data_IF_554735192250
#
_entry.id   IF_554735192250
#
_cell.length_a   1.000
_cell.length_b   1.000
_cell.length_c   1.000
_cell.angle_alpha   90.00
_cell.angle_beta   90.00
_cell.angle_gamma   90.00
#
_symmetry.space_group_name_H-M   'P 1'
#
loop_
_entity.id
_entity.type
_entity.pdbx_description
1 polymer ?
#
# COMPACT_ATOMS: atom_id res chain seq x y z
N UNK A 1 10.24 31.38 19.34
CA UNK A 1 9.96 30.22 19.50
C UNK A 1 9.82 28.96 18.28
N UNK A 2 10.36 27.45 18.36
CA UNK A 2 11.18 26.89 17.74
C UNK A 2 9.52 26.57 16.56
N UNK A 3 9.51 25.91 15.12
CA UNK A 3 8.79 25.23 14.38
C UNK A 3 8.33 24.09 14.74
N UNK A 4 6.88 24.02 14.15
CA UNK A 4 5.85 23.02 14.32
C UNK A 4 6.61 21.66 13.98
N UNK A 5 6.35 20.25 14.56
CA UNK A 5 6.45 19.39 13.92
C UNK A 5 6.19 19.03 12.51
N UNK A 6 7.63 18.49 11.79
CA UNK A 6 7.23 18.03 10.65
C UNK A 6 7.22 16.52 10.48
N UNK A 7 6.27 15.64 10.37
CA UNK A 7 6.16 13.96 10.44
C UNK A 7 6.39 13.41 8.61
N UNK A 8 7.35 12.76 8.47
CA UNK A 8 7.51 12.18 7.39
C UNK A 8 7.59 10.09 7.47
N UNK A 9 7.69 9.59 6.47
CA UNK A 9 8.11 8.10 6.67
C UNK A 9 8.80 7.93 5.82
N UNK A 10 9.91 6.99 6.77
CA UNK A 10 11.39 7.29 6.27
C UNK A 10 11.57 5.99 5.19
N UNK A 11 10.70 4.87 5.77
CA UNK A 11 10.62 3.54 4.66
C UNK A 11 9.92 2.55 5.53
N UNK A 12 9.78 1.39 5.21
CA UNK A 12 9.25 0.23 5.51
C UNK A 12 10.32 -0.39 6.64
N UNK A 13 9.68 -1.22 8.08
CA UNK A 13 10.58 -2.09 8.59
C UNK A 13 10.19 -3.22 8.46
N UNK A 14 11.09 -4.14 9.64
CA UNK A 14 10.57 -6.05 9.73
C UNK A 14 9.15 -5.92 9.99
N UNK A 15 8.97 -5.33 10.95
CA UNK A 15 7.73 -5.54 11.65
C UNK A 15 6.49 -4.21 11.83
N UNK A 16 7.05 -3.23 10.97
CA UNK A 16 6.44 -2.26 10.64
C UNK A 16 6.53 -1.04 9.58
N UNK A 17 6.31 0.24 9.97
CA UNK A 17 6.98 1.45 9.34
C UNK A 17 7.70 2.41 10.04
N UNK A 18 8.90 2.91 9.54
CA UNK A 18 9.84 3.67 9.93
C UNK A 18 9.15 5.22 9.97
N UNK A 19 8.64 6.04 10.94
CA UNK A 19 8.27 7.67 11.05
C UNK A 19 9.40 7.89 11.65
N UNK A 20 9.52 9.14 10.94
CA UNK A 20 10.58 10.66 11.54
C UNK A 20 9.87 12.01 11.45
N UNK A 21 10.55 12.58 13.08
CA UNK A 21 9.31 13.87 13.27
C UNK A 21 10.67 14.65 13.23
N UNK A 22 10.88 15.70 12.66
CA UNK A 22 11.87 17.13 12.41
C UNK A 22 11.58 18.41 13.42
N UNK A 23 12.03 18.74 14.12
CA UNK A 23 11.84 20.47 14.16
C UNK A 23 12.57 21.31 14.56
N UNK A 24 12.68 22.66 14.24
CA UNK A 24 14.06 23.49 14.02
C UNK A 24 13.75 24.75 15.08
N UNK A 25 14.54 25.25 15.14
CA UNK A 25 14.56 26.65 15.69
C UNK A 25 14.02 26.82 17.51
N UNK A 26 14.34 25.67 18.32
CA UNK A 26 13.72 25.53 19.44
C UNK A 26 14.62 25.94 20.53
N UNK A 27 14.35 26.70 21.50
CA UNK A 27 15.07 27.58 22.55
C UNK A 27 14.50 27.32 23.51
N UNK A 28 14.54 26.60 24.77
CA UNK A 28 16.27 26.22 25.09
C UNK A 28 15.67 24.60 24.39
N UNK A 29 16.48 23.65 24.62
CA UNK A 29 16.60 21.90 24.01
C UNK A 29 15.21 21.88 24.19
N UNK A 30 14.33 21.30 23.42
CA UNK A 30 13.26 20.62 23.60
C UNK A 30 12.76 19.24 24.18
N UNK A 31 12.08 19.24 24.77
CA UNK A 31 11.32 17.57 24.56
C UNK A 31 10.48 17.36 23.59
N UNK A 32 10.69 15.82 23.03
CA UNK A 32 10.16 15.45 21.99
C UNK A 32 9.28 13.99 22.72
N UNK A 33 8.21 13.98 22.57
CA UNK A 33 7.52 12.99 23.10
C UNK A 33 6.43 12.41 21.67
N UNK A 34 6.34 11.32 22.02
CA UNK A 34 5.52 10.74 21.22
C UNK A 34 3.96 10.09 21.47
N UNK A 35 2.88 10.31 21.26
CA UNK A 35 1.95 10.14 21.65
C UNK A 35 1.18 9.42 20.90
N UNK A 36 0.35 7.87 20.99
CA UNK A 36 -0.22 7.07 20.85
C UNK A 36 -1.50 7.16 21.43
N UNK A 37 -2.93 6.75 21.12
CA UNK A 37 -4.01 6.95 21.42
C UNK A 37 -4.26 5.95 22.91
N UNK A 38 -3.82 4.86 22.93
CA UNK A 38 -3.90 3.75 23.14
C UNK A 38 -3.09 3.65 24.39
N UNK A 39 -2.10 4.44 24.24
CA UNK A 39 -1.08 4.59 25.74
C UNK A 39 0.35 3.66 25.85
N UNK A 40 0.03 2.32 24.44
CA UNK A 40 1.77 2.00 24.03
C UNK A 40 1.40 1.28 22.61
N UNK A 41 2.46 1.41 21.69
CA UNK A 41 2.81 0.31 20.84
C UNK A 41 3.84 0.65 19.99
N UNK A 42 4.93 1.02 20.57
CA UNK A 42 6.03 1.81 19.78
C UNK A 42 7.16 0.03 19.80
N UNK A 43 7.75 0.01 19.12
CA UNK A 43 8.68 -0.64 18.40
C UNK A 43 10.16 -0.31 19.12
N UNK A 44 10.69 0.97 18.22
CA UNK A 44 11.83 1.63 18.40
C UNK A 44 11.65 2.47 18.54
N UNK A 45 12.24 3.65 19.95
CA UNK A 45 12.30 4.91 19.35
C UNK A 45 13.78 5.40 19.81
N UNK A 46 13.97 6.64 18.53
CA UNK A 46 15.04 7.27 18.65
C UNK A 46 14.63 8.64 18.53
N UNK A 47 15.98 9.25 19.06
CA UNK A 47 16.02 11.01 19.47
C UNK A 47 17.42 11.73 19.52
N UNK A 48 17.49 12.32 18.17
CA UNK A 48 18.59 13.45 18.41
C UNK A 48 18.32 14.97 18.19
N UNK A 49 19.49 15.46 18.81
CA UNK A 49 19.43 16.93 18.87
C UNK A 49 20.49 17.19 18.32
N UNK A 50 20.31 18.53 17.62
CA UNK A 50 21.98 19.11 16.50
C UNK A 50 21.69 20.91 17.27
N UNK A 51 22.82 21.94 17.76
CA UNK A 51 22.70 22.58 18.20
C UNK A 51 23.61 23.66 17.33
N UNK A 52 22.86 24.62 16.99
CA UNK A 52 23.29 25.46 16.13
C UNK A 52 24.62 26.74 16.40
N UNK A 53 25.47 27.30 15.63
CA UNK A 53 26.15 28.92 16.45
C UNK A 53 25.52 29.68 16.98
N UNK A 54 24.13 29.87 16.38
CA UNK A 54 23.14 30.48 17.20
C UNK A 54 22.52 30.18 18.60
N UNK A 55 22.63 29.02 18.83
CA UNK A 55 22.18 28.70 20.33
C UNK A 55 20.39 27.69 20.30
N UNK A 56 20.25 28.17 18.91
CA UNK A 56 18.81 27.56 18.93
C UNK A 56 19.25 26.06 18.09
N UNK A 57 18.15 24.98 19.14
CA UNK A 57 18.17 23.81 18.61
C UNK A 57 17.14 23.06 17.24
N UNK A 58 18.06 22.07 16.72
CA UNK A 58 16.94 21.25 15.76
C UNK A 58 17.01 19.42 16.58
N UNK A 59 15.64 19.28 16.58
CA UNK A 59 15.45 17.81 17.02
C UNK A 59 14.65 16.78 16.23
N UNK A 60 15.40 15.92 16.16
CA UNK A 60 15.03 14.59 14.83
C UNK A 60 14.31 13.56 15.91
N UNK A 61 13.09 13.16 16.17
CA UNK A 61 12.80 11.78 16.38
C UNK A 61 12.39 10.74 15.24
N UNK A 62 12.64 9.44 15.85
CA UNK A 62 12.14 8.41 14.73
C UNK A 62 11.15 6.97 16.06
N UNK A 63 10.48 6.52 14.60
CA UNK A 63 9.46 5.95 15.85
C UNK A 63 8.93 5.00 14.79
N UNK A 64 9.29 3.49 15.19
CA UNK A 64 8.89 2.33 14.16
C UNK A 64 7.61 1.50 14.69
N UNK A 65 6.24 2.25 13.77
CA UNK A 65 4.85 1.92 14.23
C UNK A 65 4.39 0.46 13.39
N UNK A 66 4.20 -0.43 14.51
CA UNK A 66 3.59 -1.81 13.88
C UNK A 66 2.29 -1.38 12.92
N UNK A 67 2.59 -2.85 12.20
CA UNK A 67 1.78 -3.38 11.01
C UNK A 67 -0.11 -3.19 11.75
N UNK A 68 0.69 -4.22 12.59
CA UNK A 68 -0.85 -4.41 13.51
C UNK A 68 -1.76 -3.17 13.99
N UNK A 69 -0.83 -1.75 14.13
CA UNK A 69 -1.71 -0.88 14.79
C UNK A 69 -2.73 -0.18 14.06
N UNK A 70 -3.33 0.37 14.25
CA UNK A 70 -4.77 1.10 13.92
C UNK A 70 -4.53 2.84 14.53
N UNK A 71 -3.50 2.32 15.42
CA UNK A 71 -3.73 4.25 16.06
C UNK A 71 -2.77 5.04 15.46
N UNK A 72 -3.44 6.79 15.53
CA UNK A 72 -2.94 7.84 15.25
C UNK A 72 -1.79 8.05 16.13
N UNK A 73 -0.85 7.71 15.74
CA UNK A 73 0.25 8.74 16.24
C UNK A 73 0.62 10.15 15.48
N UNK A 74 1.09 10.39 16.65
CA UNK A 74 1.10 12.69 17.33
C UNK A 74 2.73 12.40 18.33
N UNK A 75 3.13 13.29 16.72
CA UNK A 75 4.76 13.66 17.55
C UNK A 75 4.43 15.09 18.04
N UNK A 76 4.95 14.80 19.29
CA UNK A 76 4.97 16.82 20.03
C UNK A 76 6.31 17.42 20.58
N UNK A 77 6.31 18.49 20.63
CA UNK A 77 7.73 19.16 21.20
C UNK A 77 7.03 19.92 22.16
N UNK A 78 7.76 19.69 23.38
CA UNK A 78 7.63 20.41 24.67
C UNK A 78 8.53 21.28 25.24
N UNK A 79 8.13 22.56 25.35
CA UNK A 79 9.16 23.51 26.19
C UNK A 79 9.49 23.55 27.02
N UNK A 80 10.19 23.61 28.00
CA UNK A 80 10.26 23.21 29.24
C UNK A 80 10.26 23.95 30.28
N UNK A 81 10.55 25.45 29.76
CA UNK A 81 10.57 26.68 30.61
C UNK A 81 9.29 27.17 30.43
N UNK A 82 8.74 27.62 29.51
CA UNK A 82 7.70 27.69 29.01
C UNK A 82 6.35 26.99 29.09
N UNK A 83 6.43 25.78 29.22
CA UNK A 83 5.67 24.58 29.22
C UNK A 83 4.31 24.78 27.90
N UNK A 84 5.02 24.95 26.64
CA UNK A 84 4.43 25.34 25.74
C UNK A 84 4.52 24.46 24.71
N UNK A 85 3.85 23.43 24.15
CA UNK A 85 3.70 22.42 23.51
C UNK A 85 3.12 22.50 21.74
N UNK A 86 4.18 22.13 20.83
CA UNK A 86 3.86 21.64 19.29
C UNK A 86 3.37 20.64 19.11
N UNK A 87 2.72 20.18 18.57
CA UNK A 87 2.26 18.84 18.02
C UNK A 87 1.99 18.57 16.58
N UNK A 88 2.13 17.77 16.06
CA UNK A 88 1.60 17.16 14.54
C UNK A 88 1.13 16.20 14.53
N UNK A 89 0.00 15.84 14.48
CA UNK A 89 -0.90 14.58 14.50
C UNK A 89 -0.41 14.19 13.11
N UNK A 90 -0.07 12.66 13.00
CA UNK A 90 -0.32 11.99 11.90
C UNK A 90 -1.25 10.75 11.38
N UNK A 91 -1.46 10.74 10.33
CA UNK A 91 -2.59 9.65 9.98
C UNK A 91 -2.37 8.40 9.23
N UNK A 92 -3.72 7.81 9.68
CA UNK A 92 -3.72 5.96 9.89
C UNK A 92 -2.75 5.17 9.15
N UNK A 93 -2.01 4.28 9.64
CA UNK A 93 -1.75 3.09 9.22
C UNK A 93 -2.22 2.53 7.91
N UNK A 94 -3.61 2.55 8.04
CA UNK A 94 -4.87 2.19 6.80
C UNK A 94 -3.92 2.69 5.48
N UNK A 95 -3.42 4.21 5.48
CA UNK A 95 -2.77 4.55 4.20
C UNK A 95 -1.69 3.46 3.35
N UNK A 96 -1.28 2.79 4.90
CA UNK A 96 0.46 2.84 4.40
C UNK A 96 0.34 1.17 4.27
N UNK A 97 -0.73 0.69 4.62
CA UNK A 97 -0.64 -0.95 4.66
C UNK A 97 -2.28 -1.08 3.88
N UNK A 98 -1.92 -1.29 2.38
CA UNK A 98 -3.12 -1.17 1.76
C UNK A 98 -4.11 -3.00 1.85
N UNK A 99 -4.52 -2.86 2.80
CA UNK A 99 -5.52 -4.54 3.00
C UNK A 99 -5.79 -4.83 2.17
N UNK A 100 -4.54 -5.63 1.48
CA UNK A 100 -5.57 -6.48 0.50
C UNK A 100 -6.86 -7.08 0.54
N UNK A 101 -7.41 -6.86 0.50
CA UNK A 101 -9.25 -7.06 1.19
C UNK A 101 -9.18 -8.53 0.27
N UNK A 102 -8.90 -9.41 1.24
CA UNK A 102 -9.75 -11.38 0.51
C UNK A 102 -10.65 -11.17 -0.72
N UNK A 103 -11.46 -10.21 -0.96
CA UNK A 103 -12.60 -10.20 -1.85
C UNK A 103 -11.72 -9.54 -3.38
N UNK A 104 -10.60 -8.90 -3.41
CA UNK A 104 -9.91 -8.53 -4.72
C UNK A 104 -9.61 -9.71 -5.40
N UNK A 105 -8.88 -10.71 -4.13
CA UNK A 105 -8.04 -12.02 -4.71
C UNK A 105 -9.00 -12.98 -4.79
N UNK A 106 -10.27 -13.02 -4.36
CA UNK A 106 -11.00 -14.03 -5.02
C UNK A 106 -11.90 -12.97 -6.85
N UNK A 107 -11.91 -12.12 -7.01
CA UNK A 107 -11.97 -11.58 -7.90
C UNK A 107 -11.06 -11.48 -8.80
N UNK A 108 -9.65 -11.51 -8.52
CA UNK A 108 -8.90 -12.14 -9.60
C UNK A 108 -9.17 -13.37 -10.50
N UNK A 109 -9.67 -14.25 -8.97
CA UNK A 109 -9.23 -15.76 -9.45
C UNK A 109 -10.44 -15.94 -10.59
N UNK A 110 -11.46 -15.60 -9.98
CA UNK A 110 -12.52 -15.88 -10.29
C UNK A 110 -12.52 -15.39 -11.94
N UNK A 111 -12.27 -13.83 -12.05
CA UNK A 111 -12.02 -13.70 -13.59
C UNK A 111 -11.13 -14.20 -14.57
N UNK A 112 -9.80 -14.71 -13.99
CA UNK A 112 -8.88 -15.66 -14.49
C UNK A 112 -9.21 -16.99 -15.25
N UNK A 113 -10.55 -17.31 -13.91
CA UNK A 113 -10.99 -18.83 -14.32
C UNK A 113 -12.28 -18.52 -15.15
N UNK A 114 -12.95 -17.40 -15.21
CA UNK A 114 -14.26 -17.34 -16.45
C UNK A 114 -13.20 -16.87 -17.88
N UNK A 115 -12.17 -16.45 -18.20
CA UNK A 115 -11.46 -16.01 -18.81
C UNK A 115 -10.90 -17.52 -19.87
N UNK A 116 -10.05 -18.37 -18.87
CA UNK A 116 -9.69 -19.22 -19.44
C UNK A 116 -11.03 -19.93 -19.97
N UNK A 117 -12.35 -20.31 -19.40
CA UNK A 117 -13.24 -21.22 -19.89
C UNK A 117 -14.43 -20.26 -21.09
N UNK A 118 -13.62 -19.18 -21.22
CA UNK A 118 -14.29 -18.51 -22.37
C UNK A 118 -13.51 -18.69 -23.71
N UNK A 119 -12.34 -18.97 -23.55
CA UNK A 119 -11.13 -19.26 -24.31
C UNK A 119 -11.17 -20.45 -24.72
N UNK A 120 -11.79 -21.88 -23.73
CA UNK A 120 -12.25 -22.88 -23.86
C UNK A 120 -13.06 -23.15 -25.01
N UNK A 121 -13.90 -22.70 -24.65
CA UNK A 121 -15.50 -22.82 -25.13
C UNK A 121 -15.62 -22.42 -26.69
N UNK A 122 -14.42 -21.22 -27.03
CA UNK A 122 -14.25 -20.51 -28.02
C UNK A 122 -13.30 -21.63 -29.18
N UNK A 123 -12.51 -22.20 -28.57
CA UNK A 123 -11.91 -22.92 -29.34
C UNK A 123 -12.39 -24.09 -29.62
N UNK A 124 -13.26 -24.63 -28.64
CA UNK A 124 -13.65 -25.82 -28.75
C UNK A 124 -14.96 -25.63 -29.76
N UNK A 125 -15.79 -24.79 -29.77
CA UNK A 125 -16.64 -24.48 -30.67
C UNK A 125 -16.21 -24.22 -32.19
N UNK A 126 -15.08 -23.27 -32.44
CA UNK A 126 -13.86 -23.57 -33.47
C UNK A 126 -14.04 -24.41 -33.87
N UNK A 127 -13.27 -25.44 -33.26
CA UNK A 127 -12.98 -26.79 -33.85
C UNK A 127 -14.15 -27.51 -34.79
N UNK A 128 -14.91 -27.34 -33.24
CA UNK A 128 -16.16 -28.40 -33.98
C UNK A 128 -16.85 -28.08 -35.18
N UNK A 129 -17.32 -26.46 -35.65
CA UNK A 129 -17.33 -25.79 -36.95
C UNK A 129 -16.36 -26.00 -38.29
N UNK A 130 -15.00 -26.01 -37.58
CA UNK A 130 -14.66 -26.25 -38.87
C UNK A 130 -14.47 -27.86 -39.44
N UNK A 131 -14.82 -29.06 -38.52
CA UNK A 131 -14.96 -30.48 -38.36
C UNK A 131 -15.91 -30.54 -39.79
N UNK A 132 -17.51 -29.47 -39.13
CA UNK A 132 -18.56 -29.94 -39.53
C UNK A 132 -18.48 -29.21 -41.29
N UNK A 133 -17.80 -28.21 -41.21
CA UNK A 133 -17.57 -27.07 -42.51
C UNK A 133 -16.43 -28.23 -43.89
N UNK A 134 -15.95 -29.25 -42.95
CA UNK A 134 -15.11 -30.25 -44.12
C UNK A 134 -15.88 -31.12 -44.65
N UNK A 135 -16.54 -31.73 -43.41
CA UNK A 135 -17.54 -32.61 -43.63
C UNK A 135 -18.52 -32.69 -44.64
N UNK A 136 -19.09 -31.25 -44.69
CA UNK A 136 -19.95 -30.73 -45.82
C UNK A 136 -19.78 -30.69 -47.30
N UNK A 137 -18.32 -30.01 -47.03
CA UNK A 137 -17.48 -29.97 -48.53
C UNK A 137 -17.47 -31.29 -49.39
N UNK A 138 -16.75 -32.35 -48.57
CA UNK A 138 -16.62 -33.66 -48.92
C UNK A 138 -18.22 -34.30 -49.28
N UNK A 139 -19.33 -34.25 -49.04
CA UNK A 139 -20.29 -34.46 -49.16
C UNK A 139 -21.10 -33.50 -50.41
N UNK A 140 -20.75 -32.35 -50.48
CA UNK A 140 -20.73 -31.40 -52.26
C UNK A 140 -20.04 -32.05 -52.94
N UNK A 141 -18.86 -32.23 -52.71
CA UNK A 141 -18.17 -33.17 -53.68
C UNK A 141 -18.49 -34.19 -54.63
N UNK A 142 -18.63 -35.20 -53.49
CA UNK A 142 -19.48 -36.43 -53.66
C UNK A 142 -20.52 -36.61 -54.40
N UNK A 143 -21.39 -35.04 -54.36
CA UNK A 143 -23.16 -35.15 -54.90
C UNK A 143 -22.45 -35.01 -56.59
N UNK A 144 -21.61 -33.70 -56.60
CA UNK A 144 -21.10 -33.40 -57.68
C UNK A 144 -20.55 -34.06 -58.20
N UNK A 145 -20.44 -35.40 -58.29
CA UNK A 145 -19.42 -36.11 -59.08
C UNK A 145 -20.53 -37.31 -59.50
N UNK A 146 -21.28 -37.66 -58.34
CA UNK A 146 -22.72 -38.67 -58.85
C UNK A 146 -23.88 -38.25 -59.70
N UNK A 147 -23.59 -36.64 -60.34
CA UNK A 147 -24.24 -35.82 -61.02
C UNK A 147 -23.86 -35.44 -62.65
N UNK A 148 -22.09 -35.88 -62.59
CA UNK A 148 -21.78 -36.01 -63.85
C UNK A 148 -21.90 -37.14 -64.46
N UNK A 149 -22.09 -38.52 -63.60
CA UNK A 149 -21.31 -39.30 -64.38
C UNK A 149 -23.23 -40.70 -64.42
N UNK A 150 -24.15 -39.43 -64.39
CA UNK A 150 -25.65 -39.74 -64.78
C UNK A 150 -25.58 -38.83 -66.42
#
# INVERSE_FOLDING_TARGET
MGSAPQVHIAGPEEDGVRVVCKASGWFPKPQVQWRALSGEKFLTFSETHAQNAEGVFSAEAALVVKHSSSENVTCSLLNPILRQEKAMGFFSPEDFFPRTSPWMSAFMVILTLLIFLLFGTACYTKTEQTAKFQEMKEWEKLHREKEEDQ
#
